data_IF_019585147309
#
_entry.id   IF_019585147309
#
_cell.length_a   1.000
_cell.length_b   1.000
_cell.length_c   1.000
_cell.angle_alpha   90.00
_cell.angle_beta   90.00
_cell.angle_gamma   90.00
#
_symmetry.space_group_name_H-M   'P 1'
#
loop_
_entity.id
_entity.type
_entity.pdbx_description
1 polymer ?
#
# COMPACT_ATOMS: atom_id res chain seq x y z
N UNK A 1 0.40 -0.41 16.34
CA UNK A 1 -0.97 -0.23 17.06
C UNK A 1 -1.76 -1.32 16.82
N UNK A 2 -2.48 -1.71 18.24
CA UNK A 2 -3.48 -2.65 18.16
C UNK A 2 -5.01 -1.99 17.14
N UNK A 3 -5.31 -2.61 16.68
CA UNK A 3 -7.11 -1.83 16.05
C UNK A 3 -7.32 -2.04 14.59
N UNK A 4 -6.00 -2.31 13.46
CA UNK A 4 -5.69 -2.29 12.24
C UNK A 4 -5.58 -3.90 11.58
N UNK A 5 -6.13 -4.97 12.19
CA UNK A 5 -5.88 -6.09 12.57
C UNK A 5 -7.53 -6.70 11.36
N UNK A 6 -8.45 -6.07 11.50
CA UNK A 6 -9.22 -5.76 10.14
C UNK A 6 -8.75 -5.72 8.98
N UNK A 7 -8.19 -4.75 8.70
CA UNK A 7 -7.67 -4.05 7.33
C UNK A 7 -6.92 -5.27 6.53
N UNK A 8 -5.87 -5.90 6.82
CA UNK A 8 -5.60 -6.94 6.47
C UNK A 8 -6.41 -7.83 5.78
N UNK A 9 -7.43 -8.56 6.31
CA UNK A 9 -7.99 -9.61 6.20
C UNK A 9 -9.18 -8.70 4.77
N UNK A 10 -9.62 -7.10 5.78
CA UNK A 10 -10.81 -7.02 4.47
C UNK A 10 -9.51 -6.44 2.80
N UNK A 11 -8.77 -6.06 2.80
CA UNK A 11 -8.02 -5.92 1.32
C UNK A 11 -7.57 -7.48 1.17
N UNK A 12 -7.35 -8.41 1.63
CA UNK A 12 -7.01 -9.16 1.18
C UNK A 12 -8.34 -9.95 0.73
N UNK A 13 -9.72 -10.25 1.19
CA UNK A 13 -10.91 -10.54 0.41
C UNK A 13 -11.76 -9.62 -0.46
N UNK A 14 -10.81 -8.88 -0.64
CA UNK A 14 -11.20 -7.91 -1.55
C UNK A 14 -10.51 -8.00 -2.83
N UNK A 15 -9.29 -8.19 -2.65
CA UNK A 15 -8.24 -8.69 -3.86
C UNK A 15 -8.64 -10.16 -4.64
N UNK A 16 -9.02 -10.80 -3.60
CA UNK A 16 -9.73 -11.97 -3.96
C UNK A 16 -11.10 -12.39 -4.90
N UNK A 17 -12.04 -11.62 -4.27
CA UNK A 17 -13.39 -11.37 -4.75
C UNK A 17 -13.11 -10.35 -6.41
N UNK A 18 -12.04 -9.52 -6.36
CA UNK A 18 -12.26 -8.31 -7.86
C UNK A 18 -11.96 -9.11 -8.67
N UNK A 19 -10.70 -10.08 -8.43
CA UNK A 19 -9.82 -11.33 -9.15
C UNK A 19 -10.58 -12.33 -9.60
N UNK A 20 -11.59 -12.57 -9.12
CA UNK A 20 -12.65 -13.48 -9.99
C UNK A 20 -13.56 -12.71 -11.02
N UNK A 21 -13.71 -11.64 -10.47
CA UNK A 21 -14.24 -10.26 -11.17
C UNK A 21 -13.69 -10.12 -12.49
N UNK A 22 -12.32 -10.39 -12.73
CA UNK A 22 -11.40 -10.09 -13.97
C UNK A 22 -10.31 -8.66 -13.66
N UNK A 23 -10.47 -8.54 -12.32
CA UNK A 23 -9.23 -7.37 -11.42
C UNK A 23 -7.88 -7.80 -12.02
N UNK A 24 -7.29 -7.33 -12.67
CA UNK A 24 -5.63 -8.04 -12.91
C UNK A 24 -4.62 -6.41 -12.36
N UNK A 25 -5.23 -5.37 -11.93
CA UNK A 25 -4.70 -4.19 -11.25
C UNK A 25 -5.18 -3.71 -9.94
N UNK A 26 -4.49 -3.43 -8.90
CA UNK A 26 -4.61 -2.93 -7.35
C UNK A 26 -3.51 -1.61 -7.33
N UNK A 27 -3.96 -0.51 -7.36
CA UNK A 27 -3.11 0.78 -6.95
C UNK A 27 -3.99 0.96 -5.73
N UNK A 28 -2.79 1.16 -4.74
CA UNK A 28 -2.88 1.78 -3.34
C UNK A 28 -2.40 3.33 -2.59
N UNK A 29 -3.52 3.52 -2.60
CA UNK A 29 -3.38 5.04 -1.69
C UNK A 29 -3.24 4.55 -0.33
N UNK A 30 -2.38 4.83 1.02
CA UNK A 30 -2.33 4.57 1.85
C UNK A 30 -1.61 5.48 3.06
N UNK A 31 -2.11 6.32 4.14
CA UNK A 31 -1.62 6.63 5.08
C UNK A 31 -0.86 6.18 5.96
N UNK A 32 0.57 6.74 6.90
CA UNK A 32 1.35 5.85 7.22
C UNK A 32 0.73 5.10 8.45
N UNK A 33 -0.05 4.84 9.08
CA UNK A 33 -1.17 3.96 9.54
C UNK A 33 -1.23 2.48 9.27
N UNK A 34 -0.56 1.95 9.34
CA UNK A 34 -0.94 0.41 8.86
C UNK A 34 -0.12 -0.16 7.67
N UNK A 35 0.77 1.19 7.02
CA UNK A 35 1.40 0.81 6.06
C UNK A 35 2.71 -0.39 6.07
N UNK A 36 3.01 -0.28 7.13
CA UNK A 36 4.21 -1.50 7.05
C UNK A 36 3.38 -3.04 7.06
N UNK A 37 2.28 -2.90 7.72
CA UNK A 37 1.57 -4.29 7.94
C UNK A 37 0.98 -4.55 6.47
N UNK A 38 0.51 -3.88 5.56
CA UNK A 38 0.11 -3.79 4.37
C UNK A 38 0.94 -4.16 3.83
N UNK A 39 2.36 -3.65 3.68
CA UNK A 39 3.53 -3.63 2.97
C UNK A 39 4.18 -5.08 3.11
N UNK A 40 4.43 -5.39 4.38
CA UNK A 40 4.27 -7.16 4.81
C UNK A 40 3.72 -8.11 4.53
N UNK A 41 2.02 -8.13 4.91
CA UNK A 41 0.78 -9.18 4.66
C UNK A 41 0.66 -9.49 3.52
N UNK A 42 0.30 -8.13 2.88
CA UNK A 42 -0.48 -7.58 1.79
C UNK A 42 0.41 -7.80 0.33
N UNK A 43 1.36 -6.88 0.32
CA UNK A 43 2.53 -6.89 -0.84
C UNK A 43 4.02 -8.00 -0.87
N UNK A 44 3.98 -8.78 0.46
CA UNK A 44 5.01 -10.08 0.68
C UNK A 44 6.29 -8.81 0.40
N UNK A 45 7.05 -7.73 0.81
CA UNK A 45 7.29 -7.00 0.87
C UNK A 45 8.29 -7.61 2.27
N UNK A 46 9.53 -8.02 1.89
CA UNK A 46 10.19 -8.90 3.03
C UNK A 46 10.56 -7.74 4.16
N UNK A 47 10.80 -8.77 5.50
CA UNK A 47 11.37 -7.77 6.36
C UNK A 47 12.92 -6.90 6.42
N UNK A 48 13.24 -7.83 5.74
CA UNK A 48 15.00 -7.10 4.86
C UNK A 48 15.22 -6.14 4.09
N UNK A 49 14.18 -6.20 3.19
CA UNK A 49 13.72 -5.04 2.23
C UNK A 49 12.77 -3.78 3.40
N UNK A 50 12.24 -4.02 4.10
CA UNK A 50 11.57 -2.83 4.65
C UNK A 50 13.04 -2.49 5.90
N UNK A 51 13.83 -3.47 6.39
CA UNK A 51 14.87 -2.77 7.21
C UNK A 51 16.12 -1.86 6.47
N UNK A 52 16.57 -2.49 4.85
CA UNK A 52 17.41 -1.91 4.38
C UNK A 52 17.31 -0.68 3.81
N UNK A 53 15.74 -0.21 3.80
CA UNK A 53 15.26 1.00 3.62
C UNK A 53 15.56 2.53 5.13
N UNK A 54 16.18 1.60 6.10
CA UNK A 54 16.61 2.02 7.14
C UNK A 54 18.69 2.24 7.70
N UNK A 55 18.86 1.68 6.63
CA UNK A 55 20.39 1.43 6.73
C UNK A 55 20.79 2.55 5.60
N UNK A 56 20.24 3.03 4.76
CA UNK A 56 19.84 3.59 3.51
C UNK A 56 19.57 5.04 3.26
N UNK A 57 20.30 6.38 3.90
CA UNK A 57 20.73 7.48 3.51
C UNK A 57 20.00 8.34 4.55
N UNK A 58 21.42 9.04 5.29
CA UNK A 58 21.48 10.13 5.46
C UNK A 58 21.07 11.47 5.23
N UNK A 59 19.40 11.87 5.12
CA UNK A 59 18.64 12.20 4.78
C UNK A 59 19.25 13.98 5.72
N UNK A 60 20.09 14.87 5.04
CA UNK A 60 19.88 16.20 5.64
C UNK A 60 18.92 16.97 5.90
N UNK A 61 17.38 16.47 6.59
CA UNK A 61 16.52 17.27 6.76
C UNK A 61 16.09 17.35 8.00
N UNK A 62 16.62 18.13 8.80
CA UNK A 62 16.43 18.13 10.35
C UNK A 62 14.18 19.06 10.73
N UNK A 63 13.65 17.98 9.83
CA UNK A 63 12.14 18.31 10.53
C UNK A 63 11.82 16.96 10.70
N UNK A 64 12.20 16.79 12.21
CA UNK A 64 11.99 15.15 12.70
C UNK A 64 10.60 15.21 13.46
N UNK A 65 9.65 15.01 12.64
CA UNK A 65 8.27 14.56 13.20
C UNK A 65 7.40 12.91 13.79
N UNK A 66 8.66 12.16 13.55
CA UNK A 66 8.53 10.80 14.19
C UNK A 66 8.03 9.44 12.72
N UNK A 67 7.87 10.30 11.42
CA UNK A 67 7.16 10.00 10.63
C UNK A 67 8.14 9.60 9.11
N UNK A 68 8.93 8.29 9.64
CA UNK A 68 10.35 8.75 8.08
C UNK A 68 10.26 7.21 7.30
N UNK A 69 9.52 5.99 7.65
CA UNK A 69 10.64 5.19 7.60
C UNK A 69 9.70 3.47 6.46
N UNK A 70 8.56 4.29 5.57
CA UNK A 70 7.64 3.37 4.67
C UNK A 70 7.20 4.40 3.47
N UNK A 71 7.54 5.25 3.45
CA UNK A 71 7.16 6.60 2.44
C UNK A 71 7.22 6.00 0.85
N UNK A 72 7.89 5.31 0.29
CA UNK A 72 8.53 4.65 -0.79
C UNK A 72 7.08 3.67 -1.10
N UNK A 73 6.91 4.12 -2.57
CA UNK A 73 5.99 3.06 -3.29
C UNK A 73 6.88 1.84 -3.72
N UNK A 74 5.96 0.46 -3.33
CA UNK A 74 6.24 -0.80 -3.98
C UNK A 74 5.06 -1.34 -5.04
N UNK A 75 6.05 -2.20 -5.51
CA UNK A 75 4.59 -3.09 -6.68
C UNK A 75 5.55 -4.60 -6.71
N UNK A 76 4.20 -5.51 -6.54
CA UNK A 76 4.44 -6.86 -6.22
C UNK A 76 3.31 -7.77 -7.17
N UNK A 77 3.92 -8.90 -7.36
CA UNK A 77 2.89 -9.75 -8.37
C UNK A 77 2.38 -10.70 -7.02
N UNK A 78 1.28 -10.97 -7.08
CA UNK A 78 0.75 -12.08 -6.34
C UNK A 78 -0.65 -13.06 -6.40
N UNK A 79 -0.34 -13.93 -6.51
CA UNK A 79 -1.02 -15.39 -6.62
C UNK A 79 -2.25 -15.51 -6.30
N UNK A 80 -3.04 -15.37 -6.34
CA UNK A 80 -4.69 -15.60 -5.40
C UNK A 80 -5.22 -16.92 -5.19
N UNK A 81 -5.93 -17.15 -3.78
CA UNK A 81 -6.11 -18.32 -3.60
C UNK A 81 -7.09 -19.20 -4.84
N UNK A 82 -7.46 -18.45 -5.45
CA UNK A 82 -8.35 -19.05 -6.93
C UNK A 82 -7.47 -19.33 -7.60
N UNK A 83 -5.71 -18.95 -8.12
CA UNK A 83 -4.95 -19.05 -8.81
C UNK A 83 -4.78 -17.94 -9.92
N UNK A 84 -5.62 -17.11 -9.50
CA UNK A 84 -5.04 -15.66 -10.19
C UNK A 84 -3.83 -15.11 -10.20
N UNK A 85 -3.49 -14.43 -11.19
CA UNK A 85 -1.68 -13.18 -10.86
C UNK A 85 -2.76 -12.13 -11.02
N UNK A 86 -2.35 -11.06 -10.02
CA UNK A 86 -3.03 -9.80 -9.56
C UNK A 86 -1.35 -9.17 -9.57
N UNK A 87 -1.54 -8.03 -10.04
CA UNK A 87 -0.29 -6.70 -10.02
C UNK A 87 -1.10 -6.05 -8.72
N UNK A 88 -0.14 -5.58 -7.77
CA UNK A 88 -0.18 -4.71 -7.05
C UNK A 88 0.82 -3.94 -6.86
N UNK A 89 0.03 -2.83 -6.50
CA UNK A 89 1.35 -1.19 -6.32
C UNK A 89 0.74 -0.47 -5.62
N UNK A 90 1.87 0.32 -4.91
CA UNK A 90 1.20 0.84 -3.31
C UNK A 90 2.23 2.36 -4.15
N UNK A 91 1.71 3.55 -4.17
CA UNK A 91 2.00 4.74 -4.86
C UNK A 91 2.45 5.52 -3.50
N UNK A 92 3.85 6.08 -3.80
CA UNK A 92 4.87 6.77 -2.76
C UNK A 92 4.07 7.60 -1.47
N UNK A 93 3.98 7.64 -0.52
CA UNK A 93 3.07 8.29 0.25
C UNK A 93 3.79 9.72 0.48
N UNK A 94 3.18 10.52 -0.54
CA UNK A 94 3.50 12.00 0.25
C UNK A 94 2.74 12.50 1.60
N UNK A 95 3.50 13.14 2.17
CA UNK A 95 2.83 13.91 3.67
C UNK A 95 1.49 14.31 3.56
N UNK A 96 1.01 14.81 2.12
CA UNK A 96 -0.83 15.32 1.99
C UNK A 96 -1.20 14.60 1.12
N UNK A 97 -2.08 13.52 2.15
CA UNK A 97 -3.11 12.29 1.20
C UNK A 97 -4.14 12.94 0.07
N UNK A 98 -4.20 13.94 0.10
CA UNK A 98 -4.93 14.92 -1.44
C UNK A 98 -4.12 14.31 -2.01
N UNK A 99 -2.60 14.29 -2.69
CA UNK A 99 -1.85 14.02 -3.69
C UNK A 99 -2.23 12.74 -4.19
N UNK A 100 -2.55 11.66 -3.17
CA UNK A 100 -2.52 10.30 -3.46
C UNK A 100 -3.89 10.37 -4.62
N UNK A 101 -5.63 10.65 -3.64
CA UNK A 101 -6.45 10.97 -4.05
C UNK A 101 -6.52 11.28 -5.30
N UNK A 102 -5.71 12.22 -5.91
CA UNK A 102 -5.89 12.70 -7.21
C UNK A 102 -4.93 11.15 -8.43
N UNK A 103 -4.02 10.62 -7.80
CA UNK A 103 -3.65 9.77 -8.84
C UNK A 103 -4.24 8.54 -8.89
N UNK A 104 -5.80 8.19 -7.88
CA UNK A 104 -5.95 7.29 -7.55
C UNK A 104 -7.77 7.15 -9.07
N UNK A 105 -7.96 8.35 -8.77
CA UNK A 105 -9.13 9.03 -9.54
C UNK A 105 -8.58 9.09 -11.14
N UNK A 106 -7.76 9.39 -11.46
CA UNK A 106 -6.99 9.30 -12.60
C UNK A 106 -6.74 8.09 -13.65
N UNK A 107 -7.39 6.85 -13.22
CA UNK A 107 -7.06 5.28 -13.15
C UNK A 107 -8.77 4.68 -13.92
N UNK A 108 -8.57 4.92 -15.61
CA UNK A 108 -9.95 5.00 -16.27
C UNK A 108 -9.91 3.55 -16.91
N UNK A 109 -9.13 2.53 -16.63
CA UNK A 109 -9.30 1.11 -17.13
C UNK A 109 -9.86 0.13 -16.18
N UNK A 110 -10.55 -0.63 -17.73
CA UNK A 110 -11.59 -1.59 -16.83
C UNK A 110 -10.97 -2.71 -15.96
N UNK A 111 -9.52 -3.53 -16.31
CA UNK A 111 -9.55 -4.42 -15.34
C UNK A 111 -8.55 -3.79 -13.99
N UNK A 112 -8.72 -2.49 -13.73
CA UNK A 112 -7.94 -1.75 -12.45
C UNK A 112 -8.57 -0.98 -11.00
N UNK A 113 -8.55 -1.39 -10.18
CA UNK A 113 -9.18 -1.01 -8.77
C UNK A 113 -7.99 -0.12 -8.54
N UNK A 114 -8.23 1.25 -8.20
CA UNK A 114 -7.87 2.46 -7.01
C UNK A 114 -8.58 2.39 -5.42
N UNK A 115 -7.29 2.01 -4.46
CA UNK A 115 -7.80 1.63 -3.72
C UNK A 115 -7.03 2.59 -2.67
N UNK A 116 -8.22 3.23 -1.38
CA UNK A 116 -7.53 4.58 -0.69
C UNK A 116 -7.75 4.17 1.02
N UNK A 117 -6.77 4.30 1.77
CA UNK A 117 -6.99 3.67 3.72
C UNK A 117 -7.07 5.01 3.97
N UNK A 118 -7.90 6.03 4.66
CA UNK A 118 -7.70 7.14 4.69
C UNK A 118 -7.72 7.17 7.05
N UNK A 119 -6.58 7.06 7.51
CA UNK A 119 -6.26 7.15 8.75
C UNK A 119 -6.44 8.34 8.78
N UNK A 120 -7.20 9.50 9.08
CA UNK A 120 -7.24 10.80 9.28
C UNK A 120 -6.90 10.89 10.88
N UNK A 121 -6.13 10.43 11.42
CA UNK A 121 -6.40 11.03 12.86
C UNK A 121 -6.40 13.04 13.09
N UNK A 122 -7.97 12.84 13.36
CA UNK A 122 -7.62 13.99 14.28
C UNK A 122 -7.21 13.83 15.38
#
# INVERSE_FOLDING_TARGET
MEGGESLIPAIDALIETAALDGVEQFVFGMAHRGRLNTLTNIFGKSATDIFSEFDGKDYEEEVFDGDVKYHLGWTSNRMTDSGLWVNLNIAPNPSHLEAVMLLLKALPEPNKIGLMSTNLKR
#
